data_IF_214916659486
#
_entry.id   IF_214916659486
#
_cell.length_a   1.000
_cell.length_b   1.000
_cell.length_c   1.000
_cell.angle_alpha   90.00
_cell.angle_beta   90.00
_cell.angle_gamma   90.00
#
_symmetry.space_group_name_H-M   'P 1'
#
loop_
_entity.id
_entity.type
_entity.pdbx_description
1 polymer ?
#
# COMPACT_ATOMS: atom_id res chain seq x y z
N UNK A 1 -0.45 2.18 16.85
CA UNK A 1 -0.97 1.92 15.79
C UNK A 1 -0.40 2.00 14.33
N UNK A 2 -0.01 3.07 14.66
CA UNK A 2 0.68 3.58 12.96
C UNK A 2 1.97 3.08 12.80
N UNK A 3 2.71 2.67 14.26
CA UNK A 3 4.16 1.80 14.00
C UNK A 3 3.95 1.04 13.97
N UNK A 4 2.96 -0.38 14.38
CA UNK A 4 2.45 -1.48 13.96
C UNK A 4 2.33 -1.56 12.45
N UNK A 5 1.68 -0.58 11.80
CA UNK A 5 1.14 -0.85 10.29
C UNK A 5 2.45 -1.00 9.38
N UNK A 6 3.75 -0.32 9.64
CA UNK A 6 5.35 -0.36 8.76
C UNK A 6 5.66 -1.48 8.78
N UNK A 7 5.59 -2.24 10.40
CA UNK A 7 6.45 -3.44 10.36
C UNK A 7 5.19 -4.27 9.90
N UNK A 8 4.34 -4.31 9.63
CA UNK A 8 3.55 -5.29 8.64
C UNK A 8 4.21 -5.71 7.34
N UNK A 9 4.50 -4.81 6.46
CA UNK A 9 5.15 -4.83 5.58
C UNK A 9 6.38 -5.56 5.35
N UNK A 10 7.21 -5.36 6.17
CA UNK A 10 8.87 -5.99 6.85
C UNK A 10 8.65 -7.52 6.93
N UNK A 11 7.61 -7.92 6.81
CA UNK A 11 7.23 -9.27 7.36
C UNK A 11 5.52 -10.03 6.92
N UNK A 12 5.72 -10.98 6.20
CA UNK A 12 4.71 -12.14 5.21
C UNK A 12 3.18 -12.44 6.43
N UNK A 13 3.14 -11.19 7.32
CA UNK A 13 2.04 -11.57 7.88
C UNK A 13 0.58 -11.81 7.42
N UNK A 14 0.51 -11.77 6.18
CA UNK A 14 -1.05 -12.16 5.63
C UNK A 14 -0.96 -13.36 4.74
N UNK A 15 0.40 -13.96 5.28
CA UNK A 15 0.21 -15.25 4.20
C UNK A 15 -0.71 -16.17 4.56
N UNK A 16 -0.47 -16.59 6.36
CA UNK A 16 -0.98 -17.56 6.75
C UNK A 16 -2.56 -17.54 7.10
N UNK A 17 -3.18 -16.17 7.24
CA UNK A 17 -4.90 -15.72 7.32
C UNK A 17 -5.20 -15.39 5.48
N UNK A 18 -4.89 -15.27 4.94
CA UNK A 18 -5.03 -14.42 3.59
C UNK A 18 -5.44 -12.57 3.96
N UNK A 19 -5.12 -12.36 5.25
CA UNK A 19 -5.52 -10.66 5.41
C UNK A 19 -5.48 -9.43 4.48
N UNK A 20 -5.45 -8.60 5.08
CA UNK A 20 -5.74 -7.54 4.30
C UNK A 20 -5.13 -6.47 4.99
N UNK A 21 -3.91 -6.43 5.86
CA UNK A 21 -3.08 -5.28 6.20
C UNK A 21 -2.94 -4.27 5.78
N UNK A 22 -2.64 -4.38 4.08
CA UNK A 22 -2.62 -3.36 3.74
C UNK A 22 -3.46 -2.58 2.92
N UNK A 23 -4.79 -2.80 2.80
CA UNK A 23 -5.98 -2.79 2.61
C UNK A 23 -6.87 -1.93 4.06
N UNK A 24 -6.10 -1.95 5.57
CA UNK A 24 -6.21 -1.37 6.37
C UNK A 24 -5.46 0.12 6.74
N UNK A 25 -4.17 -0.31 6.09
CA UNK A 25 -3.44 1.32 6.20
C UNK A 25 -4.03 2.08 5.45
N UNK A 26 -4.17 1.72 4.08
CA UNK A 26 -4.52 2.64 3.15
C UNK A 26 -5.99 3.44 3.43
N UNK A 27 -6.78 2.87 3.83
CA UNK A 27 -8.04 3.31 4.72
C UNK A 27 -8.46 4.43 5.65
N UNK A 28 -6.90 3.99 6.92
CA UNK A 28 -6.60 4.56 7.76
C UNK A 28 -5.87 6.07 7.17
N UNK A 29 -4.77 5.59 6.13
CA UNK A 29 -4.20 6.97 5.45
C UNK A 29 -5.06 7.74 5.11
N UNK A 30 -6.60 7.48 4.12
CA UNK A 30 -7.47 8.25 3.38
C UNK A 30 -8.12 9.38 4.64
N UNK A 31 -8.89 8.43 5.88
CA UNK A 31 -9.82 9.09 6.59
C UNK A 31 -8.81 10.20 7.71
N UNK A 32 -7.00 10.14 8.28
CA UNK A 32 -6.52 10.70 8.53
C UNK A 32 -6.38 11.83 7.93
N UNK A 33 -5.77 11.67 6.82
CA UNK A 33 -5.57 13.03 5.39
C UNK A 33 -6.94 13.96 5.48
N UNK A 34 -8.09 13.36 5.21
CA UNK A 34 -9.37 14.17 5.20
C UNK A 34 -9.33 14.88 6.97
N UNK A 35 -9.10 14.44 7.53
CA UNK A 35 -9.02 14.78 9.36
C UNK A 35 -8.55 15.88 8.90
N UNK A 36 -6.63 16.06 8.52
CA UNK A 36 -5.76 16.59 8.72
C UNK A 36 -6.36 17.66 8.11
N UNK A 37 -7.00 17.91 6.80
CA UNK A 37 -7.57 18.90 6.08
C UNK A 37 -8.47 19.80 6.53
N UNK A 38 -9.08 18.70 7.46
CA UNK A 38 -10.50 19.69 8.21
C UNK A 38 -9.76 20.50 9.13
N UNK A 39 -8.77 19.54 10.23
CA UNK A 39 -8.18 20.47 11.40
C UNK A 39 -7.20 21.04 11.54
N UNK A 40 -6.14 20.76 10.65
CA UNK A 40 -4.90 21.44 10.02
C UNK A 40 -3.64 21.03 11.14
N UNK A 41 -4.01 20.08 11.94
CA UNK A 41 -3.20 19.45 13.51
C UNK A 41 -1.80 19.12 12.88
N UNK A 42 -0.92 19.76 13.52
CA UNK A 42 0.52 19.58 12.79
C UNK A 42 0.48 18.45 13.62
N UNK A 43 0.79 17.72 14.54
CA UNK A 43 0.87 16.53 15.07
C UNK A 43 0.25 15.46 14.42
N UNK A 44 -0.93 15.49 14.01
CA UNK A 44 -1.28 14.38 13.05
C UNK A 44 -0.42 14.47 11.65
N UNK A 45 -0.44 15.65 11.18
CA UNK A 45 0.65 15.81 9.73
C UNK A 45 1.96 15.08 9.62
N UNK A 46 2.35 15.36 10.94
CA UNK A 46 4.08 14.69 11.30
C UNK A 46 3.77 13.16 11.24
N UNK A 47 2.50 12.53 12.20
CA UNK A 47 2.66 11.13 12.21
C UNK A 47 2.49 10.73 10.61
N UNK A 48 1.26 11.57 9.59
CA UNK A 48 0.83 10.68 8.90
C UNK A 48 2.43 10.71 7.85
N UNK A 49 3.19 11.73 7.69
CA UNK A 49 4.39 12.06 6.94
C UNK A 49 5.10 10.85 7.47
N UNK A 50 5.59 11.05 8.93
CA UNK A 50 6.65 9.51 9.37
C UNK A 50 6.03 8.24 8.78
N UNK A 51 4.59 8.07 8.75
CA UNK A 51 4.15 6.77 8.51
C UNK A 51 4.05 6.77 7.23
N UNK A 52 3.92 7.62 6.44
CA UNK A 52 4.54 7.03 4.83
C UNK A 52 5.72 6.86 4.58
N UNK A 53 6.66 7.58 5.49
CA UNK A 53 8.08 7.50 4.99
C UNK A 53 8.63 5.77 5.46
N UNK A 54 8.08 5.66 6.73
CA UNK A 54 8.37 4.16 7.07
C UNK A 54 7.59 3.33 6.09
N UNK A 55 6.45 3.58 5.54
CA UNK A 55 6.23 2.50 4.07
C UNK A 55 6.83 2.49 3.24
N UNK A 56 7.76 3.49 2.29
CA UNK A 56 8.42 3.80 1.71
C UNK A 56 9.61 2.65 1.37
N UNK A 57 10.13 2.98 2.90
CA UNK A 57 11.43 2.23 3.65
C UNK A 57 11.36 0.52 3.42
N UNK A 58 9.90 0.56 2.96
CA UNK A 58 9.71 -1.02 3.21
C UNK A 58 9.70 -1.53 1.49
N UNK A 59 9.97 -0.98 0.71
CA UNK A 59 10.33 -0.79 -0.63
C UNK A 59 11.21 -1.65 -1.26
N UNK A 60 11.35 -3.02 -1.53
CA UNK A 60 12.35 -3.30 -2.08
C UNK A 60 13.09 -2.89 -3.32
N UNK A 61 13.82 -3.26 -3.30
CA UNK A 61 15.25 -3.49 -4.87
C UNK A 61 14.12 -3.83 -6.36
N UNK A 62 13.66 -4.63 -6.18
CA UNK A 62 12.30 -4.70 -7.48
C UNK A 62 11.13 -3.86 -7.31
N UNK A 63 11.11 -3.01 -6.88
CA UNK A 63 9.51 -1.77 -6.22
C UNK A 63 8.54 -2.30 -5.57
N UNK A 64 8.86 -3.70 -4.79
CA UNK A 64 7.68 -4.19 -4.14
C UNK A 64 7.41 -3.47 -3.03
N UNK A 65 5.95 -3.10 -2.45
CA UNK A 65 5.64 -2.98 -1.49
C UNK A 65 4.30 -3.86 -1.03
N UNK A 66 4.41 -5.14 -0.23
CA UNK A 66 3.23 -6.12 0.27
C UNK A 66 3.23 -6.55 1.40
N UNK A 67 2.03 -7.10 2.29
CA UNK A 67 2.05 -7.88 3.26
C UNK A 67 2.16 -8.98 3.32
N UNK A 68 2.74 -9.61 1.78
CA UNK A 68 2.30 -11.46 1.45
C UNK A 68 3.82 -11.61 0.98
N UNK A 69 4.17 -12.59 1.40
CA UNK A 69 5.61 -13.12 0.94
C UNK A 69 5.25 -13.21 -0.64
N UNK A 70 6.66 -13.45 -1.31
CA UNK A 70 7.03 -13.31 -2.82
C UNK A 70 6.17 -14.30 -3.10
N UNK A 71 6.65 -15.91 -2.26
CA UNK A 71 5.74 -17.23 -2.65
C UNK A 71 3.75 -16.99 -3.08
N UNK A 72 3.23 -15.98 -1.99
CA UNK A 72 2.08 -16.11 -1.52
C UNK A 72 1.77 -14.76 -2.22
N UNK A 73 2.68 -14.09 -3.20
CA UNK A 73 2.00 -12.89 -3.64
C UNK A 73 0.89 -12.75 -4.79
N UNK A 74 0.71 -11.93 -5.48
CA UNK A 74 -0.90 -11.95 -5.78
C UNK A 74 -1.99 -12.75 -5.97
N UNK A 75 -1.95 -13.49 -4.62
CA UNK A 75 -3.38 -14.26 -4.45
C UNK A 75 -4.14 -14.19 -2.97
N UNK A 76 -4.88 -14.84 -2.64
CA UNK A 76 -6.12 -14.32 -1.63
C UNK A 76 -6.16 -12.46 -1.90
N UNK A 77 -6.06 -11.47 -0.94
CA UNK A 77 -6.36 -9.98 -1.06
C UNK A 77 -5.03 -9.16 -1.17
N UNK A 78 -4.05 -10.03 -1.92
CA UNK A 78 -2.93 -8.85 -1.88
C UNK A 78 -2.79 -8.16 -2.82
N UNK A 79 -3.66 -8.15 -4.35
CA UNK A 79 -3.59 -6.92 -4.80
C UNK A 79 -4.77 -6.15 -4.79
N UNK A 80 -5.56 -6.88 -3.90
CA UNK A 80 -7.03 -5.27 -3.20
C UNK A 80 -5.86 -4.66 -2.21
N UNK A 81 -4.95 -5.09 -1.27
CA UNK A 81 -4.47 -4.61 -0.18
C UNK A 81 -3.04 -3.54 -0.76
N UNK A 82 -2.37 -4.05 -2.50
CA UNK A 82 -1.67 -3.24 -2.62
C UNK A 82 -2.43 -2.02 -3.45
N UNK A 83 -3.49 -1.98 -4.04
CA UNK A 83 -4.85 -1.27 -4.37
C UNK A 83 -4.70 0.48 -3.62
N UNK A 84 -5.57 -0.33 -1.91
CA UNK A 84 -5.38 0.83 -0.99
C UNK A 84 -3.88 1.18 -0.72
N UNK A 85 -3.28 1.07 -0.57
CA UNK A 85 -1.71 1.47 -0.37
C UNK A 85 -1.07 2.37 -1.19
N UNK A 86 -1.64 2.04 -2.73
CA UNK A 86 -1.63 3.05 -3.67
C UNK A 86 -2.48 4.17 -3.51
N UNK A 87 -3.76 4.03 -3.54
CA UNK A 87 -4.46 4.91 -2.59
C UNK A 87 -3.93 5.78 -1.76
N UNK A 88 -3.81 5.11 -0.41
CA UNK A 88 -3.42 5.97 0.83
C UNK A 88 -2.35 7.06 0.47
N UNK A 89 -1.02 6.23 -0.24
CA UNK A 89 0.05 7.14 -0.75
C UNK A 89 -0.39 8.62 -1.70
N UNK A 90 -1.71 8.36 -2.51
CA UNK A 90 -2.07 9.09 -2.94
C UNK A 90 -2.70 10.44 -2.43
N UNK A 91 -3.72 9.37 -1.74
CA UNK A 91 -4.19 10.74 -0.68
C UNK A 91 -3.38 11.50 -0.14
N UNK A 92 -2.44 10.96 0.82
CA UNK A 92 -1.28 11.73 1.52
C UNK A 92 -0.43 12.90 0.36
N UNK A 93 0.48 11.89 -0.43
CA UNK A 93 0.61 13.14 -1.78
C UNK A 93 0.04 14.56 -2.02
N UNK A 94 -1.68 14.68 -1.95
CA UNK A 94 -2.36 15.93 -2.09
C UNK A 94 -1.88 16.82 -1.23
N UNK A 95 -2.03 16.37 -0.04
CA UNK A 95 -1.78 17.37 1.46
C UNK A 95 -0.27 17.31 1.76
N UNK A 96 0.42 16.80 0.86
CA UNK A 96 2.20 16.56 1.38
C UNK A 96 2.88 17.96 0.99
N UNK A 97 3.71 18.80 1.99
CA UNK A 97 4.20 20.14 1.92
C UNK A 97 5.58 20.06 1.53
N UNK A 98 6.52 19.09 1.71
CA UNK A 98 7.57 17.97 1.59
C UNK A 98 7.63 17.82 -0.17
N UNK A 99 8.24 18.43 -0.94
CA UNK A 99 8.64 18.67 -2.37
C UNK A 99 9.42 17.19 -2.09
N UNK A 100 10.42 17.02 -1.51
CA UNK A 100 10.73 15.52 -1.54
C UNK A 100 10.54 14.39 -1.50
N UNK A 101 9.68 14.81 -0.11
CA UNK A 101 8.46 13.38 0.35
C UNK A 101 7.57 13.06 -0.88
N UNK A 102 7.12 14.20 -1.27
CA UNK A 102 6.27 13.78 -2.70
C UNK A 102 7.05 12.93 -4.10
N UNK A 103 8.24 13.77 -4.54
CA UNK A 103 9.02 13.23 -5.58
C UNK A 103 8.86 11.48 -5.05
N UNK A 104 9.69 11.34 -3.81
CA UNK A 104 9.79 9.96 -3.36
C UNK A 104 8.48 9.37 -3.24
N UNK A 105 7.53 9.80 -3.06
CA UNK A 105 5.64 8.97 -3.33
C UNK A 105 5.55 9.00 -4.87
N UNK A 106 5.99 9.21 -5.79
CA UNK A 106 5.64 9.13 -6.83
C UNK A 106 6.45 8.48 -7.65
N UNK A 107 7.97 8.35 -7.16
CA UNK A 107 8.87 7.37 -7.96
C UNK A 107 8.21 6.33 -7.11
N UNK A 108 8.11 5.65 -5.86
CA UNK A 108 7.53 4.58 -5.40
C UNK A 108 6.46 3.78 -6.13
N UNK A 109 5.43 4.98 -6.22
CA UNK A 109 4.37 4.60 -6.49
C UNK A 109 4.71 3.66 -8.27
N UNK A 110 5.14 4.56 -9.29
CA UNK A 110 5.62 3.91 -10.51
C UNK A 110 6.30 2.68 -10.46
N UNK A 111 7.23 2.66 -9.38
CA UNK A 111 7.79 1.30 -9.27
C UNK A 111 6.88 0.07 -8.88
N UNK A 112 6.09 0.57 -7.93
CA UNK A 112 5.18 -0.27 -7.69
C UNK A 112 4.18 -1.01 -8.79
N UNK A 113 3.80 0.02 -9.75
CA UNK A 113 2.87 0.19 -10.74
C UNK A 113 3.34 -0.89 -11.62
N UNK A 114 5.12 -0.65 -12.09
CA UNK A 114 5.65 -1.40 -12.75
C UNK A 114 6.12 -2.89 -12.53
N UNK A 115 6.26 -3.01 -10.67
CA UNK A 115 6.13 -4.69 -11.02
C UNK A 115 4.59 -5.23 -11.23
N UNK A 116 3.41 -5.05 -10.85
CA UNK A 116 2.68 -5.08 -10.35
C UNK A 116 2.33 -5.44 -12.33
N UNK A 117 2.44 -4.62 -13.35
CA UNK A 117 2.37 -4.57 -14.28
C UNK A 117 3.14 -5.75 -15.21
N UNK A 118 4.64 -6.06 -14.55
CA UNK A 118 5.39 -6.62 -15.11
C UNK A 118 4.59 -8.77 -14.88
N UNK A 119 3.86 -8.31 -13.51
CA UNK A 119 3.51 -10.00 -12.91
C UNK A 119 1.99 -10.01 -13.49
N UNK A 120 1.25 -9.19 -13.57
CA UNK A 120 0.19 -9.70 -14.08
C UNK A 120 -0.34 -8.89 -15.08
N UNK A 121 -0.58 -9.49 -16.41
CA UNK A 121 -1.13 -8.86 -17.65
C UNK A 121 -1.91 -10.31 -18.50
N UNK A 122 -1.99 -9.51 -19.70
CA UNK A 122 -2.47 -10.56 -20.55
C UNK A 122 -1.55 -11.72 -20.65
N UNK A 123 -1.32 -13.51 -20.91
CA UNK A 123 -0.40 -13.84 -20.67
C UNK A 123 0.31 -14.12 -19.47
N UNK A 124 0.21 -13.20 -18.67
CA UNK A 124 1.05 -13.43 -17.21
C UNK A 124 0.06 -13.53 -16.00
N UNK A 125 -0.13 -14.90 -15.20
CA UNK A 125 -0.84 -15.11 -13.90
C UNK A 125 -1.71 -14.72 -14.32
N UNK A 126 -2.89 -15.26 -15.36
CA UNK A 126 -4.30 -15.03 -15.39
C UNK A 126 -5.18 -15.53 -14.45
N UNK A 127 -4.19 -17.36 -14.11
CA UNK A 127 -5.13 -17.89 -13.06
C UNK A 127 -5.06 -17.09 -11.22
N UNK A 128 -4.43 -15.98 -10.71
CA UNK A 128 -4.19 -15.66 -10.00
C UNK A 128 -5.31 -14.62 -9.79
N UNK A 129 -5.35 -13.78 -11.20
CA UNK A 129 -6.57 -12.46 -11.46
C UNK A 129 -8.45 -13.38 -10.71
N UNK A 130 -8.18 -14.34 -11.66
CA UNK A 130 -9.77 -15.37 -11.29
C UNK A 130 -9.77 -15.67 -10.26
N UNK A 131 -9.29 -15.99 -9.13
CA UNK A 131 -9.31 -15.91 -8.14
C UNK A 131 -10.12 -15.22 -6.93
N UNK A 132 -9.01 -13.77 -7.27
CA UNK A 132 -9.57 -12.84 -6.89
C UNK A 132 -10.79 -12.12 -7.08
N UNK A 133 -11.50 -12.41 -7.90
CA UNK A 133 -12.58 -11.96 -8.66
C UNK A 133 -14.10 -13.13 -8.41
N UNK A 134 -13.26 -13.96 -8.06
CA UNK A 134 -14.47 -15.28 -8.07
C UNK A 134 -15.25 -14.91 -6.42
N UNK A 135 -14.85 -14.16 -5.68
CA UNK A 135 -15.10 -13.87 -3.70
C UNK A 135 -16.14 -12.65 -4.09
N UNK A 136 -16.44 -11.95 -5.17
CA UNK A 136 -17.87 -11.04 -5.07
C UNK A 136 -19.02 -11.89 -5.27
N UNK A 137 -19.21 -13.03 -5.65
CA UNK A 137 -20.57 -13.54 -6.40
C UNK A 137 -21.23 -14.31 -4.97
N UNK A 138 -20.53 -13.77 -3.63
CA UNK A 138 -21.75 -14.76 -2.67
C UNK A 138 -22.15 -13.62 -1.79
#
# INVERSE_FOLDING_TARGET
MWQLAAEQFTAPVDDADLGWRGEYWGKLMRGACMTWEYTRDAALYQLLADTVDALLDCQDEAGRISTYSPAQEFQGWDLWCRKYVLLGLWHFHQICQDVRQKQRIEQSVCRQLDYIEAHIGAGVNQKKITRTSTHWQG
#
